data_IF_837345659823
#
_entry.id   IF_837345659823
#
_cell.length_a   1.000
_cell.length_b   1.000
_cell.length_c   1.000
_cell.angle_alpha   90.00
_cell.angle_beta   90.00
_cell.angle_gamma   90.00
#
_symmetry.space_group_name_H-M   'P 1'
#
loop_
_entity.id
_entity.type
_entity.pdbx_description
1 polymer ?
#
# COMPACT_ATOMS: atom_id res chain seq x y z
N UNK A 1 1.91 6.71 0.77
CA UNK A 1 0.72 4.96 0.36
C UNK A 1 1.02 4.26 1.26
N UNK A 2 0.22 3.47 1.26
CA UNK A 2 0.30 2.14 2.18
C UNK A 2 0.49 1.20 1.18
N UNK A 3 1.62 0.29 1.59
CA UNK A 3 1.91 -1.23 0.21
C UNK A 3 0.80 -1.54 0.75
N UNK A 4 0.11 -2.70 0.19
CA UNK A 4 -0.72 -3.68 0.05
C UNK A 4 -0.30 -4.72 -0.67
N UNK A 5 -0.51 -5.96 -0.08
CA UNK A 5 -0.12 -7.26 -1.09
C UNK A 5 -0.92 -7.16 -2.02
N UNK A 6 -0.63 -7.76 -3.43
CA UNK A 6 -1.54 -7.85 -5.00
C UNK A 6 -1.07 -9.12 -5.43
N UNK A 7 -1.77 -9.64 -6.28
CA UNK A 7 -1.91 -10.97 -7.20
C UNK A 7 -0.78 -11.39 -7.83
N UNK A 8 -0.42 -9.56 -8.33
CA UNK A 8 0.73 -9.32 -9.35
C UNK A 8 2.23 -9.14 -8.67
N UNK A 9 1.98 -9.26 -6.92
CA UNK A 9 3.16 -8.47 -5.77
C UNK A 9 2.98 -7.69 -5.17
N UNK A 10 3.01 -6.37 -5.29
CA UNK A 10 2.92 -5.36 -4.46
C UNK A 10 1.78 -3.90 -5.21
N UNK A 11 1.49 -3.39 -4.53
CA UNK A 11 0.70 -2.59 -4.95
C UNK A 11 0.56 -1.28 -3.84
N UNK A 12 0.52 0.06 -3.76
CA UNK A 12 0.64 1.18 -3.60
C UNK A 12 -0.68 1.74 -3.35
N UNK A 13 -1.41 1.87 -2.34
CA UNK A 13 -3.09 2.27 -2.16
C UNK A 13 -1.94 3.69 -1.73
N UNK A 14 -2.40 4.60 -2.40
CA UNK A 14 -2.83 6.48 -1.96
C UNK A 14 -4.28 6.48 -1.47
N UNK A 15 -3.93 6.39 -0.22
CA UNK A 15 -5.53 6.63 0.87
C UNK A 15 -5.62 8.00 0.45
N UNK A 16 -4.85 9.26 0.28
CA UNK A 16 -5.41 10.20 -0.21
C UNK A 16 -5.73 10.78 -1.17
N UNK A 17 -6.00 9.87 -2.17
CA UNK A 17 -6.67 9.99 -3.37
C UNK A 17 -7.65 8.58 -3.77
N UNK A 18 -8.17 8.07 -2.95
CA UNK A 18 -8.14 6.71 -3.03
C UNK A 18 -7.48 6.30 -4.43
N UNK A 19 -6.46 5.96 -4.56
CA UNK A 19 -5.92 5.37 -5.82
C UNK A 19 -4.98 4.51 -5.54
N UNK A 20 -4.93 3.23 -6.28
CA UNK A 20 -4.06 2.19 -6.03
C UNK A 20 -3.11 2.43 -7.55
N UNK A 21 -1.99 2.28 -7.17
CA UNK A 21 -1.06 1.96 -8.15
C UNK A 21 -0.23 0.46 -7.62
N UNK A 22 0.48 -0.25 -9.12
CA UNK A 22 0.69 -1.29 -8.68
C UNK A 22 2.28 -0.80 -8.50
N UNK A 23 3.02 -1.47 -7.45
CA UNK A 23 4.10 -0.86 -6.72
C UNK A 23 5.24 -1.99 -7.54
N UNK A 24 6.26 -0.83 -8.16
CA UNK A 24 7.67 -1.68 -8.67
C UNK A 24 8.46 -1.66 -7.52
N UNK A 25 9.41 -2.40 -6.72
CA UNK A 25 10.43 -2.24 -5.79
C UNK A 25 11.56 -2.08 -6.89
N UNK A 26 12.06 -0.75 -7.02
CA UNK A 26 12.97 -0.61 -7.52
C UNK A 26 14.38 -0.76 -6.61
N UNK A 27 14.99 0.26 -5.91
CA UNK A 27 16.21 0.24 -4.93
C UNK A 27 15.52 0.00 -4.06
N UNK A 28 14.32 0.05 -3.64
CA UNK A 28 13.56 0.48 -2.05
C UNK A 28 13.19 -0.92 -1.92
N UNK A 29 13.41 -1.19 -0.86
CA UNK A 29 12.65 -2.50 -0.34
C UNK A 29 11.94 -2.12 0.76
N UNK A 30 10.30 -2.36 0.41
CA UNK A 30 9.46 -2.16 1.37
C UNK A 30 8.25 -3.02 1.68
N UNK A 31 7.58 -3.40 2.64
CA UNK A 31 7.20 -4.57 2.79
C UNK A 31 5.36 -4.13 2.73
N UNK A 32 4.49 -5.04 2.70
CA UNK A 32 3.00 -4.97 2.67
C UNK A 32 3.05 -4.41 3.89
N UNK A 33 1.69 -3.98 4.56
CA UNK A 33 1.31 -3.33 5.33
C UNK A 33 2.11 -2.56 5.87
N UNK A 34 3.12 -1.94 4.75
CA UNK A 34 3.86 -0.58 5.59
C UNK A 34 3.69 0.50 4.88
N UNK A 35 3.59 1.92 5.71
CA UNK A 35 3.17 2.98 5.16
C UNK A 35 4.44 3.48 4.81
N UNK A 36 4.47 4.06 3.73
CA UNK A 36 6.06 4.89 3.17
C UNK A 36 5.36 5.53 2.35
N UNK A 37 6.46 6.71 2.46
CA UNK A 37 6.62 7.78 1.46
C UNK A 37 7.52 7.71 0.54
N UNK A 38 7.42 7.67 -1.20
CA UNK A 38 8.21 6.86 -1.56
C UNK A 38 8.13 8.17 -2.92
N UNK A 39 9.26 8.51 -3.60
CA UNK A 39 9.73 9.45 -4.52
C UNK A 39 10.02 8.59 -5.82
N UNK A 40 8.93 8.61 -7.00
CA UNK A 40 8.97 7.74 -8.14
C UNK A 40 8.41 8.57 -8.94
N UNK A 41 8.58 7.31 -10.22
CA UNK A 41 7.51 7.79 -11.61
C UNK A 41 6.80 6.68 -11.72
N UNK A 42 5.66 7.57 -11.55
CA UNK A 42 4.25 7.20 -12.10
C UNK A 42 4.03 6.83 -13.67
N UNK A 43 3.85 5.49 -14.04
CA UNK A 43 3.07 5.07 -15.43
C UNK A 43 2.19 4.85 -15.67
N UNK A 44 1.50 4.90 -16.72
CA UNK A 44 0.69 4.04 -16.79
C UNK A 44 0.96 2.81 -17.71
N UNK A 45 0.79 1.60 -17.67
CA UNK A 45 1.12 0.54 -18.43
C UNK A 45 -0.44 0.42 -19.32
N UNK A 46 -0.30 -0.06 -20.76
CA UNK A 46 -1.40 0.12 -21.70
C UNK A 46 -2.39 -0.81 -21.71
N UNK A 47 -2.31 -1.63 -20.33
CA UNK A 47 -3.41 -2.83 -19.76
C UNK A 47 -4.46 -1.57 -18.83
N UNK A 48 -4.66 0.05 -18.61
CA UNK A 48 -4.87 0.35 -17.72
C UNK A 48 -4.53 0.45 -16.15
N UNK A 49 -3.83 -0.31 -16.43
CA UNK A 49 -2.84 -0.40 -15.05
C UNK A 49 -1.96 0.68 -14.71
N UNK A 50 -2.09 1.77 -13.28
CA UNK A 50 -0.78 2.52 -13.03
C UNK A 50 0.32 1.93 -12.39
N UNK A 51 1.47 1.94 -13.16
CA UNK A 51 2.46 1.52 -12.30
C UNK A 51 3.17 2.49 -11.44
N UNK A 52 3.87 2.45 -10.22
CA UNK A 52 4.76 3.34 -9.79
C UNK A 52 5.78 2.74 -9.15
N UNK A 53 7.37 3.25 -10.38
CA UNK A 53 8.59 2.80 -9.90
C UNK A 53 9.03 3.23 -8.44
N UNK A 54 9.38 3.02 -7.40
CA UNK A 54 9.67 3.71 -6.16
C UNK A 54 11.20 4.27 -6.84
N UNK A 55 12.03 5.21 -6.55
CA UNK A 55 13.13 5.52 -7.12
C UNK A 55 13.93 5.50 -5.53
N UNK A 56 12.98 6.15 -4.81
CA UNK A 56 13.95 6.30 -3.17
C UNK A 56 12.57 6.92 -2.47
N UNK A 57 13.07 5.78 -1.44
CA UNK A 57 12.19 6.02 0.48
C UNK A 57 12.86 7.76 0.46
N UNK A 58 11.59 8.18 0.83
CA UNK A 58 11.50 9.60 1.50
C UNK A 58 11.43 9.65 3.00
N UNK A 59 10.34 8.81 3.28
CA UNK A 59 10.17 8.73 4.78
C UNK A 59 9.24 7.31 4.88
N UNK A 60 9.58 6.73 6.03
CA UNK A 60 9.06 5.59 6.35
C UNK A 60 7.99 6.10 7.61
N UNK A 61 6.55 5.75 7.36
CA UNK A 61 5.45 6.17 8.51
C UNK A 61 5.21 5.32 9.21
N UNK A 62 6.25 3.86 9.29
CA UNK A 62 5.58 2.10 9.85
C UNK A 62 4.49 1.61 9.22
N UNK A 63 3.88 1.13 10.05
CA UNK A 63 2.49 0.12 9.70
C UNK A 63 1.83 1.01 9.01
N UNK A 64 0.92 0.43 8.05
CA UNK A 64 -0.08 0.96 7.53
C UNK A 64 -1.81 -1.03 7.73
N UNK A 65 -2.58 -0.12 8.32
CA UNK A 65 -3.98 -1.21 7.88
C UNK A 65 -4.06 -0.87 6.57
N UNK A 66 -3.31 -1.76 6.03
CA UNK A 66 -3.97 -2.00 4.78
C UNK A 66 -5.53 -2.43 4.98
N UNK A 67 -6.32 -1.77 4.29
CA UNK A 67 -7.97 -2.40 4.25
C UNK A 67 -8.08 -3.20 4.50
N UNK A 68 -7.92 -4.28 5.26
CA UNK A 68 -8.65 -5.25 5.33
C UNK A 68 -10.36 -5.17 4.89
N UNK A 69 -10.45 -6.09 3.75
CA UNK A 69 -11.42 -6.44 3.71
C UNK A 69 -11.51 -7.19 5.59
N UNK A 70 -12.61 -6.21 6.06
CA UNK A 70 -12.88 -6.90 7.36
C UNK A 70 -12.19 -5.37 8.18
N UNK A 71 -13.01 -4.28 8.27
CA UNK A 71 -13.94 -4.35 9.42
C UNK A 71 -13.95 -4.71 10.56
N UNK A 72 -11.89 -5.10 10.70
CA UNK A 72 -11.62 -5.55 12.19
C UNK A 72 -10.98 -4.09 12.89
N UNK A 73 -12.23 -3.48 13.32
CA UNK A 73 -11.89 -2.23 14.10
C UNK A 73 -13.22 -1.62 15.01
N UNK A 74 -14.01 -3.06 15.32
CA UNK A 74 -14.69 -2.95 16.53
C UNK A 74 -14.00 -3.77 17.46
N UNK A 75 -12.90 -3.28 18.02
CA UNK A 75 -12.35 -3.97 19.24
C UNK A 75 -13.89 -3.68 20.53
N UNK A 76 -14.52 -4.56 20.62
CA UNK A 76 -15.27 -4.34 21.80
C UNK A 76 -16.09 -5.97 22.27
N UNK A 77 -14.85 -6.64 23.22
CA UNK A 77 -15.36 -7.73 23.84
C UNK A 77 -16.10 -8.24 23.88
N UNK A 78 -15.74 -10.11 23.86
CA UNK A 78 -17.04 -10.84 23.89
C UNK A 78 -16.74 -11.11 25.46
N UNK A 79 -18.25 -10.78 26.43
CA UNK A 79 -18.47 -11.04 27.61
C UNK A 79 -19.28 -12.07 27.74
N UNK A 80 -19.58 -13.24 28.17
CA UNK A 80 -20.35 -14.44 28.56
C UNK A 80 -21.28 -14.20 29.38
N UNK A 81 -22.61 -14.49 29.16
CA UNK A 81 -23.19 -15.07 30.11
C UNK A 81 -24.26 -15.56 29.55
#
# INVERSE_FOLDING_TARGET
>A
GCVQPAEDGLRLLDEKNNKTYTLVPGDVLVKPGQRVLLKGKKSNSDGGTQTFTAKKLVKDLGSCSAPASANSANSGSPASR
#
